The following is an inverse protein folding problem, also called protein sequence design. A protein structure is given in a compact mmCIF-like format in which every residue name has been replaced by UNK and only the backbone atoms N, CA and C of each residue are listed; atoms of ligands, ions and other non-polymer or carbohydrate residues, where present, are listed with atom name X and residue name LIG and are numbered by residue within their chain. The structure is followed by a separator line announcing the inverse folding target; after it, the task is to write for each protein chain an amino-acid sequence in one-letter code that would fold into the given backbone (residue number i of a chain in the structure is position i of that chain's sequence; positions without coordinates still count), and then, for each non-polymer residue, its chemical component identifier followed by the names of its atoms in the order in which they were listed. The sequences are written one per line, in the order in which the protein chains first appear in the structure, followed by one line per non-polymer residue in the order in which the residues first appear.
data_IF_856366034970
#
_entry.id   IF_856366034970
#
_cell.length_a   1.000
_cell.length_b   1.000
_cell.length_c   1.000
_cell.angle_alpha   90.00
_cell.angle_beta   90.00
_cell.angle_gamma   90.00
#
_symmetry.space_group_name_H-M   'P 1'
#
loop_
_entity.id
_entity.type
_entity.pdbx_description
1 polymer ?
#
# COMPACT_ATOMS: atom_id res chain seq x y z
N UNK A 1 -54.64 -67.23 -17.77
CA UNK A 1 -53.69 -65.63 -19.10
C UNK A 1 -52.41 -65.84 -18.11
N UNK A 2 -51.44 -65.82 -19.78
CA UNK A 2 -49.77 -65.15 -19.60
C UNK A 2 -48.70 -66.07 -19.03
N UNK A 3 -48.21 -67.07 -19.34
CA UNK A 3 -46.66 -67.05 -20.11
C UNK A 3 -45.94 -66.83 -18.86
N UNK A 4 -44.94 -67.71 -18.40
CA UNK A 4 -43.97 -68.73 -19.27
C UNK A 4 -42.63 -68.17 -19.43
N UNK A 5 -41.66 -68.99 -19.04
CA UNK A 5 -39.79 -68.53 -18.70
C UNK A 5 -39.25 -67.59 -18.82
N UNK A 6 -38.31 -67.26 -17.88
CA UNK A 6 -36.68 -68.14 -18.34
C UNK A 6 -35.86 -66.68 -18.16
N UNK A 7 -34.84 -66.73 -18.02
CA UNK A 7 -33.89 -67.92 -17.96
C UNK A 7 -32.23 -67.04 -17.20
N UNK A 8 -30.91 -68.42 -17.34
CA UNK A 8 -29.44 -67.78 -17.01
C UNK A 8 -29.08 -66.86 -16.07
N UNK A 9 -28.74 -68.43 -15.10
CA UNK A 9 -27.13 -68.02 -14.34
C UNK A 9 -25.97 -67.37 -15.46
N UNK A 10 -25.79 -66.89 -14.91
CA UNK A 10 -24.38 -66.66 -14.99
C UNK A 10 -23.43 -66.46 -13.43
N UNK A 11 -22.52 -67.51 -13.07
CA UNK A 11 -21.43 -67.89 -12.48
C UNK A 11 -19.98 -66.65 -12.72
N UNK A 12 -19.56 -66.48 -11.84
CA UNK A 12 -18.16 -66.18 -11.59
C UNK A 12 -17.78 -64.97 -11.94
N UNK A 13 -17.06 -64.19 -11.02
CA UNK A 13 -15.83 -64.56 -10.09
C UNK A 13 -15.21 -63.91 -9.23
N UNK A 14 -14.32 -64.14 -8.42
CA UNK A 14 -13.20 -64.30 -7.78
C UNK A 14 -12.75 -63.16 -7.28
N UNK A 15 -12.46 -63.07 -6.21
CA UNK A 15 -11.30 -62.22 -5.05
C UNK A 15 -10.77 -60.85 -5.72
N UNK A 16 -9.83 -60.24 -4.51
CA UNK A 16 -8.59 -59.70 -4.54
C UNK A 16 -9.49 -58.21 -4.48
N UNK A 17 -9.48 -57.74 -2.70
CA UNK A 17 -8.80 -56.47 -2.85
C UNK A 17 -8.28 -56.37 -1.34
N UNK A 18 -8.25 -57.09 -0.39
CA UNK A 18 -7.58 -57.10 1.08
C UNK A 18 -5.90 -57.54 0.86
N UNK A 19 -5.06 -56.85 0.24
CA UNK A 19 -3.80 -56.92 1.14
C UNK A 19 -2.84 -55.80 0.33
N UNK A 20 -2.07 -55.22 0.88
CA UNK A 20 -0.72 -54.45 0.30
C UNK A 20 -1.01 -53.06 0.12
N UNK A 21 -0.14 -52.75 1.38
CA UNK A 21 0.84 -51.69 1.73
C UNK A 21 0.62 -50.26 1.58
N UNK A 22 1.16 -49.10 2.67
CA UNK A 22 1.93 -49.13 3.90
C UNK A 22 3.40 -49.70 3.18
N UNK A 23 3.57 -48.46 1.77
CA UNK A 23 4.77 -48.06 1.46
C UNK A 23 4.70 -46.98 0.23
N UNK A 24 5.10 -45.98 1.25
CA UNK A 24 5.65 -44.72 0.12
C UNK A 24 5.77 -43.68 1.22
N UNK A 25 6.82 -43.39 2.29
CA UNK A 25 7.35 -42.77 2.65
C UNK A 25 8.76 -43.07 2.29
N UNK A 26 9.67 -42.40 1.69
CA UNK A 26 11.26 -41.81 1.42
C UNK A 26 11.17 -42.82 0.27
N UNK A 27 11.76 -41.50 -1.06
CA UNK A 27 12.96 -41.87 -1.92
C UNK A 27 12.44 -40.75 -2.66
N UNK A 28 12.44 -39.14 -2.69
CA UNK A 28 13.18 -38.57 -4.35
C UNK A 28 13.87 -37.54 -3.39
N UNK A 29 15.09 -38.17 -3.83
CA UNK A 29 15.96 -36.75 -3.97
C UNK A 29 16.45 -36.74 -4.61
N UNK A 30 16.17 -35.45 -5.24
CA UNK A 30 17.05 -34.32 -6.56
C UNK A 30 15.75 -33.96 -7.62
N UNK A 31 15.29 -33.14 -6.90
CA UNK A 31 16.28 -31.26 -7.69
C UNK A 31 15.21 -29.95 -7.11
N UNK A 32 16.55 -29.59 -6.72
CA UNK A 32 16.56 -27.80 -7.04
C UNK A 32 15.14 -26.95 -7.93
N UNK A 33 13.84 -26.64 -7.66
CA UNK A 33 13.10 -25.38 -7.80
C UNK A 33 12.56 -24.95 -6.49
N UNK A 34 12.97 -24.37 -5.76
CA UNK A 34 12.78 -22.53 -6.00
C UNK A 34 11.65 -22.67 -6.14
N UNK A 35 10.94 -22.94 -4.44
CA UNK A 35 10.02 -21.67 -3.23
C UNK A 35 11.09 -20.99 -3.13
N UNK A 36 11.39 -20.32 -4.45
CA UNK A 36 11.51 -19.03 -4.06
C UNK A 36 10.33 -18.55 -3.80
N UNK A 37 9.80 -18.80 -2.55
CA UNK A 37 9.18 -17.83 -1.93
C UNK A 37 9.54 -16.86 -1.88
N UNK A 38 8.49 -15.80 -3.00
CA UNK A 38 9.23 -14.46 -3.37
C UNK A 38 9.55 -13.30 -2.18
N UNK A 39 10.33 -13.06 -1.52
CA UNK A 39 10.91 -12.56 -0.84
C UNK A 39 10.51 -11.33 -1.91
N UNK A 40 9.32 -11.01 -2.00
CA UNK A 40 8.55 -9.45 -2.58
C UNK A 40 9.49 -8.35 -2.02
N UNK A 41 10.86 -8.47 -2.16
CA UNK A 41 11.82 -6.99 -1.66
C UNK A 41 10.80 -5.90 -2.16
N UNK A 42 9.86 -5.11 -0.78
CA UNK A 42 8.92 -4.54 -0.98
C UNK A 42 10.54 -3.28 -0.84
N UNK A 43 10.62 -3.03 -2.22
CA UNK A 43 11.55 -1.97 -2.23
C UNK A 43 11.30 -0.81 -1.97
N UNK A 44 11.89 -0.43 -0.64
CA UNK A 44 12.18 0.69 0.22
C UNK A 44 11.88 1.99 -1.01
N UNK A 45 10.66 2.82 -0.63
CA UNK A 45 10.99 3.93 -1.73
C UNK A 45 11.93 4.92 -1.41
N UNK A 46 12.49 5.41 -2.26
CA UNK A 46 13.94 6.47 -1.80
C UNK A 46 13.17 7.80 -2.13
N UNK A 47 14.02 8.86 -1.73
CA UNK A 47 13.75 10.28 -1.98
C UNK A 47 13.92 10.66 -3.04
N UNK A 48 14.91 10.32 -3.88
CA UNK A 48 14.88 10.27 -5.54
C UNK A 48 13.60 9.73 -6.05
N UNK A 49 13.63 8.95 -6.00
CA UNK A 49 11.71 8.07 -6.73
C UNK A 49 10.57 8.85 -6.30
N UNK A 50 10.38 9.76 -5.17
CA UNK A 50 9.59 10.69 -4.91
C UNK A 50 9.29 12.06 -5.44
N UNK A 51 10.76 12.44 -5.28
CA UNK A 51 10.62 13.84 -5.78
C UNK A 51 9.74 14.05 -7.13
N UNK A 52 9.81 13.37 -8.38
CA UNK A 52 8.91 13.71 -9.32
C UNK A 52 7.49 13.94 -9.09
N UNK A 53 7.10 13.25 -7.78
CA UNK A 53 5.82 13.74 -7.44
C UNK A 53 5.12 14.21 -6.08
N UNK A 54 6.09 14.18 -5.17
CA UNK A 54 6.09 15.29 -4.71
C UNK A 54 7.02 16.45 -4.43
N UNK A 55 7.87 16.66 -5.22
CA UNK A 55 8.68 17.55 -5.40
C UNK A 55 9.84 17.67 -4.67
N UNK A 56 10.73 18.64 -4.42
CA UNK A 56 12.07 19.07 -4.18
C UNK A 56 12.21 20.12 -2.64
N UNK A 57 12.21 19.96 -1.86
CA UNK A 57 12.12 21.19 -1.12
C UNK A 57 13.05 21.58 -1.10
N UNK A 58 13.24 23.54 -1.58
CA UNK A 58 14.27 24.08 -1.49
C UNK A 58 13.35 25.51 -0.10
N UNK A 59 14.64 26.50 -0.40
CA UNK A 59 14.20 27.64 0.24
C UNK A 59 12.57 28.67 -0.05
N UNK A 60 12.36 28.06 -1.33
CA UNK A 60 10.80 29.05 -1.59
C UNK A 60 10.15 27.99 -2.17
N UNK A 61 10.19 27.15 -2.33
CA UNK A 61 9.47 25.64 -2.91
C UNK A 61 8.74 24.18 -1.50
N UNK A 62 7.75 24.28 -2.48
CA UNK A 62 7.41 22.89 -1.38
C UNK A 62 7.89 21.44 -2.15
N UNK A 63 8.28 20.62 -1.01
CA UNK A 63 8.62 19.20 -1.45
C UNK A 63 8.80 18.66 -0.10
N UNK A 64 9.51 17.48 -0.38
CA UNK A 64 9.64 16.25 0.13
C UNK A 64 11.50 16.35 0.73
N UNK A 65 11.60 16.52 1.97
CA UNK A 65 13.06 16.71 2.69
C UNK A 65 13.66 15.50 2.75
N UNK A 66 12.99 14.37 3.23
CA UNK A 66 13.19 13.27 3.46
C UNK A 66 11.91 12.03 3.68
N UNK A 67 13.18 10.84 3.24
CA UNK A 67 11.70 9.71 3.38
C UNK A 67 12.41 8.59 4.24
N UNK A 68 11.69 8.46 4.98
CA UNK A 68 11.51 6.28 5.33
C UNK A 68 10.46 5.68 5.85
N UNK A 69 11.30 4.63 6.23
CA UNK A 69 9.75 3.62 6.16
C UNK A 69 10.31 2.28 6.31
N UNK A 70 9.60 1.32 5.85
CA UNK A 70 9.70 0.04 6.06
C UNK A 70 8.29 -0.46 5.16
N UNK A 71 8.52 -1.96 5.24
CA UNK A 71 7.53 -2.57 4.32
C UNK A 71 6.09 -2.03 4.48
N UNK A 72 5.60 -1.74 5.63
CA UNK A 72 4.59 -1.36 5.88
C UNK A 72 3.97 0.07 5.66
N UNK A 73 4.34 0.80 5.89
CA UNK A 73 4.88 2.31 5.96
C UNK A 73 6.27 3.07 5.12
N UNK A 74 5.47 4.36 4.63
CA UNK A 74 6.50 5.37 4.50
C UNK A 74 6.23 6.31 5.24
N UNK A 75 7.53 7.42 5.55
CA UNK A 75 7.14 8.25 6.14
C UNK A 75 7.79 9.18 5.57
N UNK A 76 7.55 10.38 5.09
CA UNK A 76 7.53 11.26 5.05
C UNK A 76 7.86 12.78 5.08
N UNK A 77 9.02 13.20 5.57
CA UNK A 77 9.44 14.67 6.19
C UNK A 77 8.56 15.70 5.17
N UNK A 78 8.02 16.59 4.58
CA UNK A 78 7.65 17.55 3.73
C UNK A 78 7.70 19.16 4.06
N UNK A 79 7.83 19.82 3.73
CA UNK A 79 8.07 20.87 3.35
C UNK A 79 6.99 21.72 2.52
N UNK A 80 5.96 23.04 3.59
CA UNK A 80 5.24 23.34 2.58
C UNK A 80 5.32 25.03 2.52
N UNK A 81 5.78 25.82 1.46
CA UNK A 81 5.47 27.20 1.49
C UNK A 81 4.69 27.70 1.11
N UNK A 82 4.58 28.68 1.19
CA UNK A 82 3.47 29.96 1.29
C UNK A 82 3.47 31.14 2.20
N UNK A 83 3.98 32.40 1.42
CA UNK A 83 3.64 33.22 2.02
C UNK A 83 2.83 34.06 2.72
N UNK A 84 1.53 33.64 2.91
CA UNK A 84 0.86 34.23 3.79
C UNK A 84 0.15 33.02 4.42
N UNK A 85 0.09 33.08 5.80
CA UNK A 85 0.00 32.02 6.80
C UNK A 85 -1.60 32.20 6.85
N UNK A 86 -2.73 32.87 6.31
CA UNK A 86 -4.07 32.51 6.37
C UNK A 86 -4.05 31.04 5.34
N UNK A 87 -3.81 31.18 4.34
CA UNK A 87 -3.96 30.23 3.09
C UNK A 87 -2.92 29.15 3.56
N UNK A 88 -2.21 28.66 4.82
CA UNK A 88 -1.77 27.69 5.11
C UNK A 88 -2.01 26.04 4.76
N UNK A 89 -3.48 25.95 5.41
CA UNK A 89 -4.53 24.39 5.42
C UNK A 89 -4.86 24.36 3.81
N UNK A 90 -5.65 25.38 3.25
CA UNK A 90 -6.42 25.31 1.99
C UNK A 90 -4.88 25.21 0.57
N UNK A 91 -4.14 26.15 1.07
CA UNK A 91 -2.75 25.98 0.13
C UNK A 91 -2.41 24.63 0.30
N UNK A 92 -1.79 24.04 1.74
CA UNK A 92 -1.62 22.69 1.60
C UNK A 92 -1.69 21.59 1.22
N UNK A 93 -3.45 21.67 1.28
CA UNK A 93 -4.37 20.69 0.58
C UNK A 93 -4.19 20.85 -0.94
N UNK A 94 -4.77 22.11 -1.45
CA UNK A 94 -4.29 21.99 -3.17
C UNK A 94 -3.02 21.51 -3.33
N UNK A 95 -2.17 21.74 -2.34
CA UNK A 95 -0.64 20.97 -3.36
C UNK A 95 -0.53 19.69 -2.76
N UNK A 96 -0.62 18.98 -1.55
CA UNK A 96 -0.68 17.52 -1.24
C UNK A 96 -2.01 16.73 -1.80
N UNK A 97 -3.20 17.01 -1.89
CA UNK A 97 -4.10 16.04 -2.59
C UNK A 97 -3.83 15.29 -3.91
N UNK A 98 -3.75 16.10 -4.88
CA UNK A 98 -3.19 15.76 -6.14
C UNK A 98 -1.83 14.94 -5.88
N UNK A 99 -0.77 15.49 -4.86
CA UNK A 99 0.57 14.23 -4.76
C UNK A 99 0.37 13.19 -4.10
N UNK A 100 -0.73 12.79 -3.26
CA UNK A 100 -0.92 12.15 -2.64
C UNK A 100 -1.80 10.73 -3.41
N UNK A 101 -2.73 11.28 -4.78
CA UNK A 101 -3.24 10.30 -5.35
C UNK A 101 -2.06 10.24 -6.32
N UNK A 102 -1.41 10.48 -6.84
CA UNK A 102 -0.01 10.63 -7.87
C UNK A 102 0.28 9.52 -6.96
N UNK A 103 0.88 9.18 -5.66
CA UNK A 103 1.61 8.77 -4.93
C UNK A 103 1.21 7.11 -5.29
N UNK A 104 -0.10 7.01 -5.19
CA UNK A 104 -1.09 5.87 -4.73
C UNK A 104 -1.09 5.05 -5.78
N UNK A 105 -1.19 6.10 -7.06
CA UNK A 105 -1.32 5.86 -8.00
C UNK A 105 -0.10 4.71 -8.80
N UNK A 106 1.25 5.76 -8.75
CA UNK A 106 2.29 5.24 -9.44
C UNK A 106 2.86 3.70 -8.00
N UNK A 107 2.56 4.03 -7.10
CA UNK A 107 3.37 2.66 -6.20
C UNK A 107 2.09 1.83 -5.59
N UNK A 108 1.82 0.82 -6.52
CA UNK A 108 0.70 -0.11 -6.17
C UNK A 108 0.85 -0.58 -5.18
N UNK A 109 2.65 -1.14 -4.63
CA UNK A 109 2.22 -1.82 -3.35
C UNK A 109 2.20 -0.97 -2.08
N UNK A 110 2.20 0.67 -1.87
CA UNK A 110 2.23 1.25 -1.14
C UNK A 110 0.92 1.23 -0.60
N UNK A 111 1.14 0.75 1.20
CA UNK A 111 -0.25 0.74 1.74
C UNK A 111 -0.77 1.91 2.78
N UNK A 112 0.78 2.38 3.54
CA UNK A 112 0.42 3.30 4.73
C UNK A 112 1.54 4.52 3.84
N UNK A 113 1.25 5.68 4.34
CA UNK A 113 1.93 7.06 4.14
C UNK A 113 1.92 7.95 5.06
N UNK A 114 2.65 8.32 6.08
CA UNK A 114 2.74 9.21 7.20
C UNK A 114 3.69 10.59 6.52
N UNK A 115 2.62 11.64 7.01
CA UNK A 115 2.83 13.34 6.53
C UNK A 115 3.64 13.92 7.09
N UNK A 116 4.55 14.42 7.33
CA UNK A 116 4.84 15.41 8.67
C UNK A 116 5.30 16.37 7.62
N UNK A 117 4.56 17.39 8.11
CA UNK A 117 4.53 18.87 7.10
C UNK A 117 5.19 19.94 7.87
N UNK A 118 6.59 20.31 7.82
CA UNK A 118 6.80 21.80 8.07
C UNK A 118 6.08 22.15 7.51
N UNK A 119 6.13 24.03 7.60
CA UNK A 119 5.96 25.11 6.86
C UNK A 119 6.51 26.17 7.58
N UNK A 120 7.16 27.21 6.38
CA UNK A 120 7.84 28.62 6.11
C UNK A 120 7.31 29.31 7.26
N UNK A 121 8.17 30.19 7.89
CA UNK A 121 7.66 31.07 8.91
C UNK A 121 7.86 32.32 8.01
N UNK A 122 7.39 33.41 7.08
CA UNK A 122 6.93 34.52 6.23
C UNK A 122 8.12 35.66 6.93
N UNK A 123 8.20 35.78 8.13
CA UNK A 123 8.54 36.93 9.25
C UNK A 123 10.53 36.42 9.36
N UNK A 124 10.41 35.28 9.19
CA UNK A 124 12.07 34.40 9.40
C UNK A 124 11.79 33.75 8.07
N UNK A 125 12.61 34.11 7.04
CA UNK A 125 13.56 33.37 6.20
C UNK A 125 14.28 32.05 6.69
N UNK A 126 14.07 31.21 5.37
CA UNK A 126 14.48 29.88 6.14
C UNK A 126 14.38 29.54 7.32
N UNK A 127 13.52 29.69 8.24
CA UNK A 127 12.92 29.14 9.03
C UNK A 127 11.49 28.22 8.82
N UNK A 128 11.53 27.05 9.55
CA UNK A 128 10.68 26.01 9.37
C UNK A 128 10.39 25.66 10.69
N UNK A 129 8.45 25.19 10.65
CA UNK A 129 8.22 24.98 12.08
C UNK A 129 7.19 23.41 11.69
N UNK A 130 7.31 22.86 12.33
CA UNK A 130 6.11 21.90 12.42
C UNK A 130 5.04 22.20 12.39
N UNK A 131 4.07 21.73 11.29
CA UNK A 131 2.36 22.34 11.28
C UNK A 131 1.70 21.09 11.77
N UNK A 132 1.78 19.87 10.67
CA UNK A 132 0.91 18.97 10.83
C UNK A 132 0.71 17.83 10.57
N UNK A 133 0.79 16.74 11.16
CA UNK A 133 0.87 15.46 10.54
C UNK A 133 -0.15 14.44 10.58
N UNK A 134 0.03 13.64 9.45
CA UNK A 134 -1.59 12.56 9.22
C UNK A 134 -1.14 11.15 8.69
N UNK A 135 -1.51 10.77 8.49
CA UNK A 135 -1.43 9.14 7.92
C UNK A 135 -2.80 9.00 6.67
N UNK A 136 -2.23 8.61 6.20
CA UNK A 136 -3.18 8.15 4.86
C UNK A 136 -3.25 6.50 4.25
N UNK A 137 -4.07 5.78 4.06
CA UNK A 137 -4.40 4.53 3.68
C UNK A 137 -4.33 4.16 2.22
N UNK A 138 -3.84 3.19 1.55
CA UNK A 138 -4.73 2.78 0.07
C UNK A 138 -6.14 2.59 -0.38
N UNK A 139 -6.73 2.08 1.07
CA UNK A 139 -7.92 1.79 0.97
C UNK A 139 -9.10 3.30 1.22
N UNK A 140 -8.23 3.99 1.44
CA UNK A 140 -9.47 5.19 1.65
C UNK A 140 -8.76 5.93 0.53
N UNK A 141 -7.49 6.47 -0.02
CA UNK A 141 -7.08 6.77 -1.72
C UNK A 141 -8.08 5.99 -2.60
N UNK A 142 -8.58 5.15 -2.38
CA UNK A 142 -9.40 4.26 -3.81
C UNK A 142 -10.38 4.76 -3.58
N UNK A 143 -11.36 5.11 -2.32
CA UNK A 143 -12.35 5.23 -1.82
C UNK A 143 -12.76 7.06 -2.04
N UNK A 144 -11.85 7.94 -2.05
CA UNK A 144 -12.20 8.95 -1.99
C UNK A 144 -11.54 9.96 -3.47
N UNK A 145 -11.98 10.82 -3.70
CA UNK A 145 -11.47 11.72 -4.93
C UNK A 145 -10.82 12.44 -4.37
N UNK A 146 -9.07 12.22 -4.21
CA UNK A 146 -8.31 13.56 -3.78
C UNK A 146 -8.22 14.76 -4.65
N UNK A 147 -8.06 14.85 -5.96
CA UNK A 147 -7.60 15.52 -6.92
C UNK A 147 -9.07 16.56 -6.48
N UNK A 148 -10.21 16.41 -5.88
CA UNK A 148 -11.36 17.17 -5.98
C UNK A 148 -11.66 18.01 -4.36
N UNK A 149 -10.79 17.12 -3.12
CA UNK A 149 -10.71 17.82 -2.16
C UNK A 149 -11.20 18.92 -1.51
N UNK A 150 -12.10 19.31 -0.61
CA UNK A 150 -12.00 20.88 0.05
C UNK A 150 -10.94 20.20 0.87
N UNK A 151 -10.75 21.47 1.85
CA UNK A 151 -9.64 21.59 3.01
C UNK A 151 -10.43 20.72 4.10
N UNK A 152 -11.63 21.20 4.32
CA UNK A 152 -12.01 20.54 5.49
C UNK A 152 -12.70 18.64 5.25
N UNK A 153 -12.56 18.50 4.41
CA UNK A 153 -13.15 16.90 3.90
C UNK A 153 -11.59 16.25 3.65
N UNK A 154 -10.70 17.03 3.32
CA UNK A 154 -9.13 16.38 3.21
C UNK A 154 -8.77 15.86 4.71
N UNK A 155 -8.67 16.89 5.77
CA UNK A 155 -8.99 16.26 7.02
C UNK A 155 -9.24 15.25 7.75
N UNK A 156 -10.74 15.39 7.44
CA UNK A 156 -11.86 14.60 7.82
C UNK A 156 -11.76 13.34 7.41
N UNK A 157 -10.53 12.81 6.02
CA UNK A 157 -10.25 11.72 5.96
C UNK A 157 -9.02 11.19 6.12
N UNK A 158 -8.16 11.93 6.41
CA UNK A 158 -6.58 11.28 6.87
C UNK A 158 -6.88 11.29 8.66
N UNK A 159 -6.00 10.09 8.72
CA UNK A 159 -5.60 9.48 9.87
C UNK A 159 -5.10 10.06 10.55
N UNK A 160 -5.05 9.80 11.88
CA UNK A 160 -3.58 10.01 13.01
C UNK A 160 -3.05 11.77 12.87
N UNK A 161 -4.73 12.64 12.43
CA UNK A 161 -4.07 13.94 12.19
C UNK A 161 -3.76 14.48 13.83
N UNK A 162 -2.38 14.98 13.87
CA UNK A 162 -1.62 15.84 14.64
C UNK A 162 -1.67 17.00 14.44
N UNK A 163 -2.39 18.58 14.72
CA UNK A 163 -1.59 20.29 14.71
C UNK A 163 -1.01 20.33 15.90
N UNK A 164 0.37 21.47 15.26
CA UNK A 164 1.27 21.78 16.10
C UNK A 164 1.24 23.10 16.46
N UNK A 165 1.00 23.91 17.45
CA UNK A 165 0.44 25.26 17.64
C UNK A 165 2.11 26.07 17.29
#
# INVERSE_FOLDING_TARGET
MKKKYGSLALILGIATLVFFLATLFSACEGKKKEAAESTRVVEMLSLEQLKPILGEAREDSSGAVDVSGDTNRLMVSYRYFNPNRKDYDDGLVKDLAPKIDALYKNFKNLNRTEFYVEVNDPQVPGKWKPYVSFAVHRKLVEKVEWSKLFTDDFFRNVIDLKRFD
#
